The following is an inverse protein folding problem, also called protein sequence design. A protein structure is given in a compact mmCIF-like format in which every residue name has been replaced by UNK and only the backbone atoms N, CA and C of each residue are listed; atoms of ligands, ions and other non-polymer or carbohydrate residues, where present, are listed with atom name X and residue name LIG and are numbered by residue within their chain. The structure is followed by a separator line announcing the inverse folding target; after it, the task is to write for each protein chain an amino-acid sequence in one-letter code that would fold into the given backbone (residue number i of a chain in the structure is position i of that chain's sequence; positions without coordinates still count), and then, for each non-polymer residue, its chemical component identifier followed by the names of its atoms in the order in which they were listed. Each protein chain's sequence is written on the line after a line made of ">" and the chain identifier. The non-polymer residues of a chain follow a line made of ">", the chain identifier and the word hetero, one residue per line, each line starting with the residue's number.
data_IF_107949452003
#
_entry.id   IF_107949452003
#
_cell.length_a   1.000
_cell.length_b   1.000
_cell.length_c   1.000
_cell.angle_alpha   90.00
_cell.angle_beta   90.00
_cell.angle_gamma   90.00
#
_symmetry.space_group_name_H-M   'P 1'
#
loop_
_entity.id
_entity.type
_entity.pdbx_description
1 polymer ?
#
# COMPACT_ATOMS: atom_id res chain seq x y z
N UNK A 1 -20.19 -20.76 -0.83
CA UNK A 1 -19.35 -19.27 -0.57
C UNK A 1 -18.30 -19.23 0.07
N UNK A 2 -18.07 -19.18 1.25
CA UNK A 2 -16.62 -19.21 2.24
C UNK A 2 -15.79 -20.34 1.17
N UNK A 3 -15.70 -21.54 1.13
CA UNK A 3 -15.28 -22.67 0.44
C UNK A 3 -14.62 -22.27 -0.60
N UNK A 4 -15.21 -21.38 -1.76
CA UNK A 4 -15.09 -21.10 -3.31
C UNK A 4 -14.30 -19.95 -2.79
N UNK A 5 -14.03 -18.80 -2.05
CA UNK A 5 -13.19 -18.20 -1.83
C UNK A 5 -11.92 -18.56 -0.83
N UNK A 6 -11.99 -19.64 -0.37
CA UNK A 6 -10.86 -19.55 0.32
C UNK A 6 -9.41 -20.78 -1.27
N UNK A 7 -10.49 -21.71 -1.97
CA UNK A 7 -10.18 -22.08 -3.01
C UNK A 7 -9.45 -21.13 -4.45
N UNK A 8 -10.52 -19.79 -4.39
CA UNK A 8 -10.14 -18.65 -4.86
C UNK A 8 -8.84 -18.00 -4.78
N UNK A 9 -8.57 -17.94 -3.36
CA UNK A 9 -7.01 -17.33 -2.85
C UNK A 9 -5.85 -18.09 -3.25
N UNK A 10 -6.27 -19.48 -2.92
CA UNK A 10 -5.09 -20.66 -3.37
C UNK A 10 -4.87 -20.39 -4.68
N UNK A 11 -5.47 -20.58 -5.51
CA UNK A 11 -5.72 -20.42 -7.18
C UNK A 11 -4.78 -18.70 -7.19
N UNK A 12 -5.48 -17.88 -7.10
CA UNK A 12 -4.41 -16.75 -6.91
C UNK A 12 -2.86 -16.42 -6.56
N UNK A 13 -2.77 -17.47 -5.50
CA UNK A 13 -1.42 -16.93 -4.84
C UNK A 13 -0.63 -17.95 -5.82
N UNK A 14 -1.02 -19.22 -6.34
CA UNK A 14 -0.43 -20.45 -7.04
C UNK A 14 -0.05 -19.69 -8.51
N UNK A 15 -1.21 -18.46 -9.34
CA UNK A 15 -0.94 -18.10 -10.37
C UNK A 15 0.48 -16.95 -10.08
N UNK A 16 0.54 -16.61 -9.30
CA UNK A 16 1.40 -15.10 -8.97
C UNK A 16 2.68 -15.55 -8.28
N UNK A 17 2.65 -16.88 -7.91
CA UNK A 17 4.02 -17.46 -7.79
C UNK A 17 5.16 -17.80 -8.67
N UNK A 18 6.41 -16.66 -8.83
CA UNK A 18 7.62 -16.39 -9.46
C UNK A 18 7.25 -15.81 -10.47
N UNK A 19 5.90 -15.20 -10.90
CA UNK A 19 5.45 -14.25 -11.38
C UNK A 19 6.46 -12.64 -12.00
N UNK A 20 6.69 -11.81 -12.44
CA UNK A 20 6.88 -10.36 -11.95
C UNK A 20 6.80 -10.24 -11.02
N UNK A 21 5.41 -10.16 -11.18
CA UNK A 21 4.11 -9.73 -9.70
C UNK A 21 4.74 -9.74 -8.31
N UNK A 22 5.17 -10.75 -8.46
CA UNK A 22 5.43 -11.53 -7.06
C UNK A 22 6.72 -11.18 -6.75
N UNK A 23 7.95 -10.64 -7.61
CA UNK A 23 9.35 -10.22 -7.62
C UNK A 23 8.96 -8.87 -7.26
N UNK A 24 8.10 -7.95 -8.21
CA UNK A 24 7.85 -6.64 -8.16
C UNK A 24 7.18 -6.29 -6.37
N UNK A 25 6.25 -7.37 -6.29
CA UNK A 25 5.67 -6.74 -4.50
C UNK A 25 7.05 -7.13 -3.81
N UNK A 26 8.11 -7.92 -3.58
CA UNK A 26 9.04 -8.22 -2.93
C UNK A 26 10.08 -7.04 -3.16
N UNK A 27 10.94 -6.77 -4.40
CA UNK A 27 11.62 -5.73 -4.64
C UNK A 27 11.35 -4.24 -4.55
N UNK A 28 9.69 -4.16 -4.59
CA UNK A 28 9.64 -2.61 -4.95
C UNK A 28 9.40 -2.37 -3.28
N UNK A 29 8.95 -3.25 -2.26
CA UNK A 29 9.08 -3.31 -1.06
C UNK A 29 10.25 -2.65 -0.41
N UNK A 30 11.71 -3.45 -0.65
CA UNK A 30 13.07 -3.26 -0.81
C UNK A 30 13.41 -2.04 -0.89
N UNK A 31 13.24 -1.16 -1.69
CA UNK A 31 13.60 -0.37 -2.94
C UNK A 31 13.49 0.85 -1.77
N UNK A 32 12.91 1.52 -0.92
CA UNK A 32 12.89 2.54 -0.02
C UNK A 32 13.84 2.14 1.30
N UNK A 33 13.73 1.30 1.83
CA UNK A 33 14.50 0.94 2.89
C UNK A 33 16.00 0.95 2.38
N UNK A 34 16.10 -0.11 1.21
CA UNK A 34 17.28 0.39 0.40
C UNK A 34 18.04 1.28 -0.05
N UNK A 35 17.03 2.25 -0.35
CA UNK A 35 18.07 3.88 -0.77
C UNK A 35 18.51 4.46 0.33
N UNK A 36 17.63 4.38 1.94
CA UNK A 36 17.88 4.92 2.70
C UNK A 36 19.51 4.10 3.21
N UNK A 37 19.07 2.92 3.73
CA UNK A 37 20.80 2.53 3.95
C UNK A 37 22.00 2.60 3.06
N UNK A 38 21.73 3.14 2.12
CA UNK A 38 22.77 3.63 1.16
C UNK A 38 23.03 4.82 1.77
N UNK A 39 22.10 5.76 1.69
CA UNK A 39 22.42 7.40 2.37
C UNK A 39 22.93 7.42 3.26
N UNK A 40 22.40 6.28 4.33
CA UNK A 40 23.43 6.30 5.80
C UNK A 40 24.56 6.02 5.79
N UNK A 41 24.62 4.71 4.94
CA UNK A 41 25.99 4.33 4.87
C UNK A 41 26.89 4.94 4.23
N UNK A 42 26.97 5.82 3.28
CA UNK A 42 28.07 6.92 2.61
C UNK A 42 27.85 7.79 3.29
N UNK A 43 26.70 8.71 4.05
CA UNK A 43 27.11 9.93 4.83
C UNK A 43 26.48 9.51 6.21
N UNK A 44 27.38 9.06 6.86
CA UNK A 44 26.55 8.75 8.73
C UNK A 44 26.76 9.78 9.20
N UNK A 45 27.78 10.55 9.02
CA UNK A 45 28.31 12.11 9.71
C UNK A 45 26.98 12.93 9.47
N UNK A 46 26.31 12.72 8.71
CA UNK A 46 24.94 13.95 8.44
C UNK A 46 23.69 13.80 9.28
N UNK A 47 23.94 12.32 10.40
CA UNK A 47 22.92 11.74 10.79
C UNK A 47 23.18 10.81 12.27
N UNK A 48 24.42 11.48 12.78
CA UNK A 48 24.50 11.19 13.92
C UNK A 48 23.72 12.19 15.23
N UNK A 49 22.96 11.22 15.74
CA UNK A 49 21.64 11.89 16.69
C UNK A 49 22.39 12.67 17.79
N UNK A 50 22.06 13.44 18.20
CA UNK A 50 21.80 14.20 19.26
C UNK A 50 21.99 13.09 20.77
N UNK A 51 22.69 12.89 21.96
CA UNK A 51 23.09 12.42 22.90
C UNK A 51 22.07 12.62 23.58
N UNK A 52 21.44 11.06 23.73
CA UNK A 52 20.65 10.76 24.75
C UNK A 52 19.23 10.41 23.70
N UNK A 53 18.89 10.88 22.34
CA UNK A 53 18.28 10.92 21.14
C UNK A 53 18.26 9.31 20.83
N UNK A 54 17.11 8.87 20.56
CA UNK A 54 16.99 7.46 20.12
C UNK A 54 16.89 8.07 18.44
N UNK A 55 17.98 7.12 17.93
CA UNK A 55 17.86 7.12 16.38
C UNK A 55 16.82 6.37 15.77
N UNK A 56 16.34 5.71 16.23
CA UNK A 56 15.27 4.25 15.65
C UNK A 56 14.02 5.28 15.28
N UNK A 57 13.71 6.57 15.89
CA UNK A 57 12.75 7.32 15.80
C UNK A 57 12.66 8.22 14.57
N UNK A 58 13.78 8.92 14.20
CA UNK A 58 13.97 9.36 13.17
C UNK A 58 14.06 9.09 11.99
N UNK A 59 14.68 7.86 11.81
CA UNK A 59 14.77 6.38 11.11
C UNK A 59 13.41 5.66 10.45
N UNK A 60 12.67 6.04 11.18
CA UNK A 60 11.40 4.87 11.08
C UNK A 60 10.59 6.16 10.60
N UNK A 61 10.31 7.04 10.86
CA UNK A 61 9.46 8.19 10.12
C UNK A 61 9.81 8.55 9.18
N UNK A 62 11.36 8.74 8.46
CA UNK A 62 11.68 9.46 7.49
C UNK A 62 11.00 8.17 6.30
N UNK A 63 11.42 7.24 7.07
CA UNK A 63 10.91 5.88 5.96
C UNK A 63 9.60 6.09 5.46
N UNK A 64 8.86 5.96 6.70
CA UNK A 64 6.98 5.90 6.11
C UNK A 64 7.10 7.75 5.31
N UNK A 65 7.35 8.62 5.91
CA UNK A 65 7.27 9.76 5.40
C UNK A 65 7.41 9.78 3.38
N UNK A 66 8.84 8.89 3.05
CA UNK A 66 9.08 8.52 1.96
C UNK A 66 7.93 7.80 0.74
N UNK A 67 7.51 7.19 1.69
CA UNK A 67 6.31 6.19 1.37
C UNK A 67 5.32 6.82 0.68
N UNK A 68 4.41 7.34 2.44
CA UNK A 68 3.41 8.07 2.19
C UNK A 68 2.59 9.19 1.35
N UNK A 69 3.89 9.62 0.83
CA UNK A 69 3.72 11.02 -0.19
C UNK A 69 3.14 10.23 -1.76
N UNK A 70 3.88 9.38 -2.08
CA UNK A 70 3.98 9.26 -3.46
C UNK A 70 3.75 7.87 -4.03
N UNK A 71 5.14 7.01 -2.95
CA UNK A 71 5.91 5.45 -3.78
C UNK A 71 4.99 4.52 -3.32
N UNK A 72 4.02 4.65 -1.96
CA UNK A 72 3.63 3.75 -1.79
C UNK A 72 1.62 3.83 -2.28
N UNK A 73 1.48 4.91 -2.83
CA UNK A 73 0.20 5.03 -3.80
C UNK A 73 0.69 4.38 -5.06
N UNK A 74 1.56 4.60 -5.68
CA UNK A 74 1.75 4.29 -7.24
C UNK A 74 2.20 2.46 -6.60
N UNK A 75 3.17 1.94 -5.61
CA UNK A 75 2.93 0.78 -5.68
C UNK A 75 1.90 -0.24 -5.72
N UNK A 76 0.68 0.28 -4.79
CA UNK A 76 -0.46 -0.13 -4.65
C UNK A 76 -1.08 -0.36 -6.51
N UNK A 77 -0.78 0.94 -6.79
CA UNK A 77 -1.69 1.12 -8.27
C UNK A 77 -0.97 0.05 -9.66
N UNK A 78 0.30 0.24 -9.04
CA UNK A 78 0.94 -1.37 -10.06
C UNK A 78 0.94 -2.44 -9.62
N UNK A 79 1.07 -2.81 -8.44
CA UNK A 79 0.76 -4.04 -8.35
C UNK A 79 -0.55 -4.90 -9.08
N UNK A 80 -1.84 -3.98 -8.43
CA UNK A 80 -3.66 -4.10 -8.87
C UNK A 80 -3.11 -4.30 -10.47
N UNK A 81 -2.87 -3.10 -10.94
CA UNK A 81 -2.79 -3.10 -12.66
C UNK A 81 -2.17 -4.51 -12.92
N UNK A 82 -0.99 -4.79 -12.51
CA UNK A 82 -0.16 -5.66 -13.14
C UNK A 82 -1.04 -7.57 -12.74
N UNK A 83 -1.38 -7.37 -12.04
CA UNK A 83 -2.12 -8.70 -11.24
C UNK A 83 -3.16 -9.25 -11.92
N UNK A 84 -4.19 -7.74 -12.72
CA UNK A 84 -5.12 -8.01 -13.27
C UNK A 84 -4.92 -7.55 -14.78
N UNK A 85 -3.77 -7.42 -15.19
CA UNK A 85 -3.68 -7.46 -16.70
C UNK A 85 -3.18 -9.02 -17.15
N UNK A 86 -2.89 -9.64 -16.19
CA UNK A 86 -2.32 -11.29 -16.27
C UNK A 86 -3.64 -12.19 -16.63
N UNK A 87 -4.73 -11.81 -16.08
CA UNK A 87 -5.98 -12.19 -17.01
C UNK A 87 -6.43 -11.79 -18.33
N UNK A 88 -6.26 -10.63 -18.34
CA UNK A 88 -6.84 -9.55 -19.37
C UNK A 88 -6.14 -10.28 -20.67
N UNK A 89 -4.57 -10.38 -20.34
CA UNK A 89 -3.69 -10.90 -21.72
C UNK A 89 -3.96 -12.41 -22.50
N UNK A 90 -4.55 -12.98 -20.79
CA UNK A 90 -4.35 -14.31 -21.33
C UNK A 90 -5.67 -14.85 -21.54
N UNK A 91 -7.05 -13.87 -21.74
CA UNK A 91 -8.30 -13.88 -21.82
C UNK A 91 -9.05 -14.74 -21.11
N UNK A 92 -8.53 -15.06 -19.70
CA UNK A 92 -8.60 -16.23 -18.70
C UNK A 92 -9.90 -15.49 -17.83
N UNK A 93 -10.52 -14.51 -18.52
CA UNK A 93 -12.00 -14.39 -18.11
C UNK A 93 -12.64 -15.13 -18.44
N UNK A 94 -12.77 -15.39 -20.14
CA UNK A 94 -13.43 -16.36 -20.24
C UNK A 94 -13.72 -18.36 -19.63
N UNK A 95 -12.14 -18.12 -19.47
CA UNK A 95 -12.41 -19.54 -18.89
C UNK A 95 -13.38 -19.31 -17.54
N UNK A 96 -12.73 -18.39 -16.53
CA UNK A 96 -13.31 -18.11 -14.97
C UNK A 96 -14.77 -17.90 -15.23
N UNK A 97 -15.45 -17.29 -15.78
CA UNK A 97 -16.90 -17.52 -15.91
C UNK A 97 -17.41 -18.54 -16.15
N UNK A 98 -17.22 -19.71 -17.01
CA UNK A 98 -17.35 -21.18 -17.57
C UNK A 98 -17.10 -21.88 -16.24
N UNK A 99 -16.43 -21.72 -15.01
CA UNK A 99 -16.61 -22.58 -13.71
C UNK A 99 -17.81 -22.36 -13.38
N UNK A 100 -18.20 -23.01 -12.58
CA UNK A 100 -19.30 -23.19 -11.42
C UNK A 100 -19.49 -22.98 -10.59
N UNK A 101 -18.43 -22.04 -10.60
CA UNK A 101 -18.36 -20.97 -9.17
C UNK A 101 -18.57 -19.18 -9.37
N UNK A 102 -19.43 -18.79 -8.10
CA UNK A 102 -20.36 -17.63 -8.52
C UNK A 102 -19.53 -16.64 -8.98
N UNK A 103 -19.56 -15.45 -9.32
CA UNK A 103 -19.10 -14.26 -9.64
C UNK A 103 -18.56 -13.68 -8.36
N UNK A 104 -19.62 -13.48 -7.47
CA UNK A 104 -18.94 -12.55 -6.33
C UNK A 104 -17.45 -13.39 -5.66
N UNK A 105 -18.02 -14.53 -5.76
CA UNK A 105 -16.47 -15.58 -5.06
C UNK A 105 -14.91 -15.51 -5.49
N UNK A 106 -15.60 -15.12 -7.06
CA UNK A 106 -14.29 -14.59 -8.07
C UNK A 106 -13.79 -13.43 -7.65
N UNK A 107 -14.66 -12.73 -7.81
CA UNK A 107 -14.38 -11.24 -7.50
C UNK A 107 -13.88 -10.94 -6.12
N UNK A 108 -14.24 -11.35 -4.97
CA UNK A 108 -14.01 -10.92 -3.59
C UNK A 108 -12.37 -11.84 -3.35
N UNK A 109 -12.09 -13.20 -3.99
CA UNK A 109 -11.12 -14.03 -3.72
C UNK A 109 -10.20 -13.40 -4.04
N UNK A 110 -10.22 -12.49 -5.50
CA UNK A 110 -9.43 -11.71 -6.26
C UNK A 110 -9.10 -10.38 -5.05
N UNK A 111 -10.02 -9.66 -5.03
CA UNK A 111 -9.93 -8.42 -3.84
C UNK A 111 -9.18 -8.74 -2.72
N UNK A 112 -9.71 -10.08 -1.95
CA UNK A 112 -8.55 -10.26 -0.75
C UNK A 112 -7.26 -10.79 -0.71
N UNK A 113 -6.95 -11.91 -2.02
CA UNK A 113 -5.35 -11.73 -2.47
C UNK A 113 -4.98 -10.60 -2.35
N UNK A 114 -5.22 -9.78 -3.70
CA UNK A 114 -4.87 -7.99 -3.51
C UNK A 114 -4.28 -7.54 -2.20
N UNK A 115 -5.18 -7.74 -1.76
CA UNK A 115 -4.96 -6.92 0.01
C UNK A 115 -4.02 -7.68 0.53
N UNK A 116 -4.05 -8.99 0.77
CA UNK A 116 -2.95 -9.60 1.70
C UNK A 116 -1.72 -9.14 1.10
N UNK A 117 -1.30 -9.12 -0.42
CA UNK A 117 -0.07 -8.44 -1.30
C UNK A 117 0.45 -7.29 -0.75
N UNK A 118 -1.06 -6.46 -0.88
CA UNK A 118 -0.09 -4.87 -0.36
C UNK A 118 -0.22 -5.08 0.98
N UNK A 119 -0.66 -5.51 1.94
CA UNK A 119 -0.19 -5.61 3.61
C UNK A 119 0.85 -6.29 3.44
N UNK A 120 1.28 -7.67 2.96
CA UNK A 120 2.41 -7.95 2.58
C UNK A 120 3.92 -7.28 2.78
N UNK A 121 3.34 -6.77 1.64
CA UNK A 121 4.44 -5.56 0.56
C UNK A 121 4.59 -4.06 2.05
N UNK A 122 4.34 -4.05 3.15
CA UNK A 122 4.08 -3.23 3.95
C UNK A 122 4.95 -3.72 5.25
N UNK A 123 4.83 -5.17 5.07
CA UNK A 123 5.28 -5.68 6.26
C UNK A 123 6.92 -6.18 5.93
N UNK A 124 7.19 -6.58 4.46
CA UNK A 124 8.10 -6.71 4.45
C UNK A 124 9.23 -5.24 4.32
N UNK A 125 8.88 -4.34 4.15
CA UNK A 125 8.99 -2.61 4.15
C UNK A 125 9.13 -2.54 5.78
N UNK A 126 8.77 -2.71 6.37
CA UNK A 126 8.94 -2.61 8.17
C UNK A 126 10.27 -3.58 8.81
N UNK A 127 10.49 -4.99 8.13
CA UNK A 127 10.91 -5.72 8.34
C UNK A 127 12.43 -5.32 8.15
N UNK A 128 12.62 -4.80 6.60
CA UNK A 128 13.53 -4.58 5.90
C UNK A 128 14.39 -3.11 6.64
N UNK A 129 13.27 -2.35 7.36
CA UNK A 129 13.91 -1.10 7.57
C UNK A 129 14.84 -1.36 9.05
N UNK A 130 14.25 -2.12 9.71
CA UNK A 130 14.55 -3.01 11.10
C UNK A 130 16.55 -3.49 10.84
N UNK A 131 16.51 -4.49 9.96
CA UNK A 131 17.67 -5.42 9.07
C UNK A 131 18.38 -4.22 9.01
N UNK A 132 18.00 -3.31 8.40
CA UNK A 132 18.83 -2.15 7.47
C UNK A 132 19.36 -1.23 8.53
N UNK A 133 18.43 -0.70 9.75
CA UNK A 133 18.68 0.22 10.59
C UNK A 133 20.22 -1.01 11.61
N UNK A 134 19.76 -2.19 11.89
CA UNK A 134 20.88 -3.18 12.81
C UNK A 134 22.13 -2.98 11.97
N UNK A 135 21.97 -3.20 10.48
CA UNK A 135 23.58 -3.75 9.82
C UNK A 135 24.11 -1.82 10.18
N UNK A 136 23.55 -0.76 9.78
CA UNK A 136 24.32 0.99 10.24
C UNK A 136 24.67 0.90 11.10
N UNK A 137 24.06 0.04 12.39
CA UNK A 137 24.85 0.66 13.55
C UNK A 137 25.73 -0.50 14.11
N UNK A 138 25.92 -2.02 13.23
CA UNK A 138 27.23 -2.57 13.26
C UNK A 138 28.30 -2.17 12.31
N UNK A 139 27.97 -1.36 11.68
CA UNK A 139 29.33 -0.54 10.56
C UNK A 139 29.79 0.50 10.83
N UNK A 140 28.27 1.44 11.72
CA UNK A 140 28.49 2.74 11.85
C UNK A 140 28.00 2.78 13.45
N UNK A 141 28.89 2.85 14.50
CA UNK A 141 28.54 2.74 15.82
C UNK A 141 28.27 4.28 16.29
N UNK A 142 28.86 5.21 15.96
CA UNK A 142 28.27 6.53 16.09
C UNK A 142 26.84 6.89 16.02
N UNK A 143 26.25 6.03 15.09
CA UNK A 143 24.87 6.25 14.85
C UNK A 143 23.91 5.79 16.07
N UNK A 144 23.99 4.99 16.66
CA UNK A 144 24.11 4.59 18.56
C UNK A 144 22.87 3.73 18.10
N UNK A 145 22.67 2.97 16.63
CA UNK A 145 21.27 1.97 16.24
C UNK A 145 21.26 0.67 17.40
N UNK A 146 22.34 0.30 18.05
CA UNK A 146 22.47 -0.69 18.46
C UNK A 146 22.40 -0.58 19.92
N UNK A 147 22.81 0.86 20.55
CA UNK A 147 22.61 1.32 22.29
C UNK A 147 20.86 1.45 22.12
N UNK A 148 19.90 1.78 21.29
CA UNK A 148 18.72 1.95 21.44
C UNK A 148 17.34 0.75 21.10
N UNK A 149 16.32 0.68 21.05
CA UNK A 149 15.76 0.02 20.67
C UNK A 149 14.35 0.55 19.83
N UNK A 150 14.07 -0.02 18.49
CA UNK A 150 12.75 0.39 18.24
C UNK A 150 11.77 0.25 18.60
N UNK A 151 10.45 1.25 18.54
CA UNK A 151 9.18 1.52 19.44
C UNK A 151 8.46 0.72 18.59
N UNK A 152 8.78 -0.68 18.65
CA UNK A 152 7.61 -1.49 17.87
C UNK A 152 5.91 -0.94 17.65
N UNK A 153 5.52 -0.34 18.72
CA UNK A 153 4.06 -0.67 19.09
C UNK A 153 3.98 0.75 18.12
N UNK A 154 4.40 2.11 18.65
CA UNK A 154 3.97 3.14 17.93
C UNK A 154 3.82 3.18 16.28
N UNK A 155 5.11 2.62 15.76
CA UNK A 155 5.43 2.03 14.31
C UNK A 155 4.42 1.14 14.03
N UNK A 156 4.16 0.06 14.28
CA UNK A 156 3.58 -0.36 13.92
C UNK A 156 1.43 -0.29 13.62
N UNK A 157 1.35 1.12 14.71
CA UNK A 157 0.08 1.40 14.51
C UNK A 157 0.01 2.54 13.62
N UNK A 158 1.13 3.06 12.99
CA UNK A 158 1.66 3.89 11.70
C UNK A 158 1.16 3.27 10.54
N UNK A 159 1.63 2.24 10.84
CA UNK A 159 2.02 1.21 9.74
C UNK A 159 0.69 0.70 9.16
N UNK A 160 -0.53 -0.02 9.76
CA UNK A 160 -1.76 -0.46 9.77
C UNK A 160 -2.59 1.02 9.59
N UNK A 161 -2.10 2.28 9.82
CA UNK A 161 -3.22 3.49 9.60
C UNK A 161 -2.76 3.91 8.41
N UNK A 162 -1.42 3.65 8.20
CA UNK A 162 -1.18 3.98 6.69
C UNK A 162 -1.81 2.66 5.55
N UNK A 163 -1.76 1.50 5.57
CA UNK A 163 -2.82 0.64 5.03
C UNK A 163 -4.71 0.79 5.01
N UNK A 164 -4.89 1.27 6.33
CA UNK A 164 -6.24 1.92 6.04
C UNK A 164 -6.22 3.05 4.86
N UNK A 165 -5.56 4.05 5.22
CA UNK A 165 -5.24 5.42 4.26
C UNK A 165 -5.41 5.06 2.94
N UNK A 166 -4.56 3.70 2.38
CA UNK A 166 -4.92 3.57 0.86
C UNK A 166 -5.58 2.77 0.36
N UNK A 167 -6.93 2.17 1.42
CA UNK A 167 -7.96 1.48 0.87
C UNK A 167 -8.72 1.68 -0.16
N UNK A 168 -9.28 3.19 0.11
CA UNK A 168 -10.00 3.93 -1.00
C UNK A 168 -9.10 3.86 -2.67
N UNK A 169 -7.58 4.36 -2.56
CA UNK A 169 -7.25 4.00 -4.04
C UNK A 169 -7.13 2.82 -4.16
N UNK A 170 -7.19 1.92 -3.38
CA UNK A 170 -6.64 0.10 -3.50
C UNK A 170 -8.25 -0.14 -4.48
N UNK A 171 -9.30 0.44 -3.94
CA UNK A 171 -11.16 -0.16 -4.30
C UNK A 171 -10.89 0.97 -5.60
N UNK A 172 -10.52 1.91 -5.87
CA UNK A 172 -10.96 2.49 -6.94
C UNK A 172 -9.71 2.11 -8.38
N UNK A 173 -8.74 1.63 -7.70
CA UNK A 173 -7.63 1.10 -8.40
C UNK A 173 -8.13 -0.13 -9.17
N UNK A 174 -8.26 -1.17 -8.20
CA UNK A 174 -9.25 -2.57 -8.34
C UNK A 174 -10.22 -2.67 -9.63
N UNK A 175 -11.36 -1.65 -9.10
CA UNK A 175 -12.65 -1.50 -10.01
C UNK A 175 -12.02 -0.79 -11.58
N UNK A 176 -11.07 0.01 -12.07
CA UNK A 176 -10.15 0.47 -12.91
C UNK A 176 -9.79 -0.38 -14.07
N UNK A 177 -9.03 -1.85 -13.13
CA UNK A 177 -8.13 -2.30 -13.60
C UNK A 177 -9.19 -3.72 -14.21
N UNK A 178 -10.11 -3.50 -13.32
CA UNK A 178 -11.65 -5.11 -13.98
C UNK A 178 -11.91 -4.32 -15.21
N UNK A 179 -12.39 -2.88 -15.22
CA UNK A 179 -13.26 -2.67 -16.14
C UNK A 179 -12.22 -2.31 -17.45
N UNK A 180 -11.24 -1.96 -17.43
CA UNK A 180 -10.43 -1.45 -18.97
C UNK A 180 -9.66 -2.75 -19.02
N UNK A 181 -9.35 -2.66 -20.37
CA UNK A 181 -8.26 -3.97 -21.20
C UNK A 181 -6.92 -3.72 -21.21
N UNK A 182 -6.69 -2.70 -21.27
CA UNK A 182 -5.33 -1.79 -21.63
C UNK A 182 -4.88 -1.29 -19.83
N UNK A 183 -4.01 -1.83 -19.60
CA UNK A 183 -3.10 -1.82 -18.15
C UNK A 183 -2.94 -0.34 -18.29
N UNK A 184 -2.71 0.14 -19.54
CA UNK A 184 -1.96 1.53 -19.44
C UNK A 184 -2.85 2.45 -18.95
N UNK A 185 -4.59 2.41 -18.96
CA UNK A 185 -5.35 2.88 -18.84
C UNK A 185 -5.73 3.68 -17.23
N UNK A 186 -5.74 2.26 -16.89
CA UNK A 186 -5.91 1.94 -14.97
C UNK A 186 -5.00 2.92 -14.16
N UNK A 187 -2.92 2.36 -14.86
CA UNK A 187 -1.96 3.06 -14.42
C UNK A 187 -2.05 4.77 -15.11
N UNK A 188 -2.53 4.90 -15.57
CA UNK A 188 -1.99 6.45 -15.91
C UNK A 188 -2.83 7.42 -15.45
N UNK A 189 -4.32 7.22 -15.44
CA UNK A 189 -5.28 7.31 -14.28
C UNK A 189 -4.75 7.49 -13.02
N UNK A 190 -4.31 5.98 -12.19
CA UNK A 190 -3.91 6.47 -11.15
C UNK A 190 -2.27 7.52 -10.71
N UNK A 191 -1.51 7.07 -11.43
CA UNK A 191 -0.63 8.22 -11.18
C UNK A 191 -1.08 9.69 -11.46
N UNK A 192 -1.71 10.10 -12.53
CA UNK A 192 -1.97 11.64 -13.23
C UNK A 192 -2.76 11.75 -11.41
N UNK A 193 -4.03 11.02 -10.57
CA UNK A 193 -4.60 11.46 -9.84
C UNK A 193 -4.03 11.48 -8.41
N UNK A 194 -2.48 10.57 -8.27
CA UNK A 194 -1.60 10.92 -7.35
C UNK A 194 -0.48 11.72 -7.51
N UNK A 195 -0.45 12.26 -8.74
CA UNK A 195 0.51 13.82 -8.48
C UNK A 195 -0.67 14.76 -8.39
N UNK A 196 -2.22 14.83 -8.80
CA UNK A 196 -2.91 15.98 -8.64
C UNK A 196 -2.71 15.92 -7.07
N UNK A 197 -3.03 14.49 -6.42
CA UNK A 197 -3.73 14.90 -4.95
C UNK A 197 -1.69 15.19 -4.25
N UNK A 198 -0.85 15.22 -4.56
CA UNK A 198 0.30 15.84 -4.51
C UNK A 198 0.59 17.19 -4.28
N UNK A 199 -0.41 17.90 -5.36
CA UNK A 199 -0.16 19.40 -5.49
C UNK A 199 -1.60 19.59 -4.42
N UNK A 200 -2.62 18.98 -4.22
CA UNK A 200 -4.02 19.64 -3.68
C UNK A 200 -3.39 19.34 -2.15
N UNK A 201 -2.95 18.30 -1.67
CA UNK A 201 -3.20 18.74 -0.05
C UNK A 201 -1.94 19.55 0.38
N UNK A 202 -1.23 20.27 -0.45
CA UNK A 202 -0.30 21.58 -0.52
C UNK A 202 -1.30 22.61 0.34
N UNK A 203 -2.63 23.03 -0.51
CA UNK A 203 -3.01 24.25 -0.18
C UNK A 203 -4.58 24.30 -0.11
N UNK A 204 -4.97 22.71 0.00
CA UNK A 204 -6.49 22.45 -0.33
C UNK A 204 -7.34 21.74 1.09
N UNK A 205 -8.09 22.68 1.65
CA UNK A 205 -8.68 22.38 3.03
C UNK A 205 -9.25 20.86 2.85
N UNK A 206 -10.26 20.50 1.49
CA UNK A 206 -10.77 19.60 1.59
C UNK A 206 -9.79 18.71 0.68
N UNK A 207 -8.70 18.24 0.60
CA UNK A 207 -7.93 17.20 0.13
C UNK A 207 -8.11 15.90 0.92
N UNK A 208 -9.00 16.06 2.24
CA UNK A 208 -9.38 15.17 3.23
C UNK A 208 -10.63 14.07 2.37
N UNK A 209 -11.22 14.70 1.04
CA UNK A 209 -11.89 13.85 0.57
C UNK A 209 -11.44 13.65 -0.55
N UNK A 210 -10.34 13.71 -0.89
CA UNK A 210 -9.92 13.24 -2.22
C UNK A 210 -8.89 11.75 -1.93
N UNK A 211 -9.71 10.50 -2.42
CA UNK A 211 -8.61 9.06 -1.92
C UNK A 211 -7.53 9.18 -2.73
N UNK A 212 -6.62 9.53 -3.45
CA UNK A 212 -5.59 9.45 -3.70
C UNK A 212 -4.89 10.71 -2.46
N UNK A 213 -5.36 11.38 -1.99
CA UNK A 213 -4.51 12.32 -1.19
C UNK A 213 -4.47 11.87 0.34
N UNK A 214 -5.80 10.91 0.72
CA UNK A 214 -5.32 10.08 1.95
C UNK A 214 -4.41 9.69 2.82
N UNK A 215 -3.34 9.02 2.04
CA UNK A 215 -1.93 8.34 2.45
C UNK A 215 -1.32 9.53 3.26
N UNK A 216 -1.04 10.74 2.28
CA UNK A 216 -0.27 11.83 2.58
C UNK A 216 -1.10 13.03 3.66
N UNK A 217 -2.61 13.00 3.87
CA UNK A 217 -3.19 13.86 4.46
C UNK A 217 -3.35 13.01 6.14
N UNK A 218 -3.27 11.19 5.92
CA UNK A 218 -2.72 10.87 7.25
C UNK A 218 -0.77 10.92 8.00
N UNK A 219 -0.24 10.91 6.72
CA UNK A 219 0.89 11.56 7.41
C UNK A 219 1.14 13.34 7.78
N UNK A 220 0.78 14.04 7.67
CA UNK A 220 0.50 15.55 7.53
C UNK A 220 -0.44 15.79 8.75
N UNK A 221 -1.20 15.05 9.10
CA UNK A 221 -2.03 14.92 10.42
C UNK A 221 -1.74 14.21 11.30
N UNK A 222 -0.57 13.36 11.18
CA UNK A 222 0.01 12.34 12.34
C UNK A 222 0.67 13.30 13.65
N UNK A 223 1.56 14.20 13.30
CA UNK A 223 1.58 15.03 14.29
C UNK A 223 0.67 15.84 14.96
N UNK A 224 -0.66 16.34 14.97
CA UNK A 224 -1.38 16.74 15.19
C UNK A 224 -2.65 15.67 16.41
N UNK A 225 -2.20 14.73 15.88
CA UNK A 225 -3.31 13.24 16.11
C UNK A 225 -2.68 13.23 17.93
N UNK A 226 -1.88 13.99 18.76
CA UNK A 226 -1.87 13.84 19.66
C UNK A 226 -2.78 14.89 20.82
N UNK A 227 -3.91 15.55 19.71
CA UNK A 227 -4.27 16.94 20.41
C UNK A 227 -5.83 17.21 19.91
N UNK A 228 -6.36 15.94 19.18
CA UNK A 228 -7.95 15.89 18.17
C UNK A 228 -8.60 14.56 18.52
N UNK A 229 -9.55 15.11 19.62
CA UNK A 229 -10.81 13.34 19.78
C UNK A 229 -11.27 13.24 18.04
N UNK A 230 -10.39 12.01 17.93
CA UNK A 230 -10.88 11.59 16.81
C UNK A 230 -11.61 10.57 17.06
N UNK A 231 -12.73 9.95 16.14
CA UNK A 231 -13.65 9.00 16.29
C UNK A 231 -12.32 7.19 16.41
N UNK A 232 -12.58 7.06 17.60
CA UNK A 232 -12.09 5.81 17.68
C UNK A 232 -10.17 5.71 17.44
N UNK A 233 -9.71 7.45 17.49
CA UNK A 233 -8.30 7.85 17.02
C UNK A 233 -8.22 7.41 15.83
N UNK A 234 -9.03 7.37 14.49
CA UNK A 234 -8.79 7.47 13.45
C UNK A 234 -9.08 8.91 12.48
N UNK A 235 -8.24 9.04 11.80
CA UNK A 235 -8.44 10.49 11.38
C UNK A 235 -9.85 10.64 10.00
N UNK A 236 -10.10 11.49 9.83
CA UNK A 236 -11.31 12.12 9.21
C UNK A 236 -10.51 11.47 7.43
N UNK A 237 -9.18 11.55 6.90
CA UNK A 237 -8.90 10.65 5.75
C UNK A 237 -8.85 9.34 6.04
N UNK A 238 -8.85 8.29 6.84
CA UNK A 238 -9.00 7.14 7.35
C UNK A 238 -10.30 6.57 7.19
N UNK A 239 -11.04 7.10 7.67
CA UNK A 239 -12.80 7.22 7.60
C UNK A 239 -13.37 7.21 6.47
N UNK A 240 -12.74 8.14 5.70
CA UNK A 240 -13.26 8.31 4.08
C UNK A 240 -12.86 7.65 3.14
N UNK A 241 -10.84 7.24 3.56
CA UNK A 241 -10.80 6.25 3.16
C UNK A 241 -11.37 4.83 2.90
N UNK A 242 -11.94 4.16 4.21
CA UNK A 242 -12.41 2.97 4.23
C UNK A 242 -13.99 3.23 3.98
N UNK A 243 -14.78 4.55 3.79
CA UNK A 243 -16.19 4.75 3.34
C UNK A 243 -16.00 4.36 1.95
N UNK A 244 -15.22 4.77 1.01
CA UNK A 244 -14.68 4.77 -0.25
C UNK A 244 -14.35 3.79 -0.69
N UNK A 245 -13.59 2.78 -0.16
CA UNK A 245 -13.58 1.12 -0.25
C UNK A 245 -14.56 0.39 -0.06
N UNK A 246 -15.69 0.43 0.88
CA UNK A 246 -17.15 -0.30 1.23
C UNK A 246 -17.90 0.55 -0.59
N UNK A 247 -17.72 1.87 -0.43
CA UNK A 247 -18.92 2.15 -1.62
C UNK A 247 -18.22 1.35 -3.08
N UNK A 248 -16.78 2.16 -3.52
CA UNK A 248 -16.62 1.38 -4.56
C UNK A 248 -16.64 -0.04 -4.63
N UNK A 249 -16.19 -0.83 -3.73
CA UNK A 249 -16.57 -2.70 -3.94
C UNK A 249 -17.67 -2.73 -3.91
N UNK A 250 -18.72 -2.22 -3.75
CA UNK A 250 -20.09 -2.61 -3.86
C UNK A 250 -20.85 -2.13 -5.32
N UNK A 251 -20.34 -1.36 -5.83
CA UNK A 251 -20.46 -0.99 -7.09
C UNK A 251 -19.88 -1.82 -7.75
N UNK A 252 -18.54 -1.85 -7.70
CA UNK A 252 -17.76 -3.15 -8.48
C UNK A 252 -18.15 -4.60 -8.49
N UNK A 253 -18.72 -5.11 -7.34
CA UNK A 253 -19.58 -6.46 -7.46
C UNK A 253 -20.60 -5.97 -8.27
N UNK A 254 -21.92 -5.23 -8.19
CA UNK A 254 -22.72 -5.16 -9.18
C UNK A 254 -22.61 -5.22 -10.36
N UNK A 255 -21.57 -4.05 -10.87
CA UNK A 255 -20.76 -3.80 -12.22
C UNK A 255 -20.11 -5.38 -13.08
N UNK A 256 -19.58 -6.14 -11.96
CA UNK A 256 -18.99 -7.62 -12.62
C UNK A 256 -20.09 -8.45 -12.63
N UNK A 257 -21.13 -8.84 -11.30
CA UNK A 257 -22.34 -9.42 -12.21
C UNK A 257 -22.53 -9.43 -13.15
N UNK A 258 -23.10 -7.78 -13.66
CA UNK A 258 -23.78 -7.43 -14.50
C UNK A 258 -22.91 -7.89 -16.05
N UNK A 259 -21.65 -8.17 -16.01
CA UNK A 259 -21.12 -8.37 -16.71
C UNK A 259 -21.57 -9.40 -18.15
N UNK A 260 -22.00 -8.80 -19.19
CA UNK A 260 -21.98 -10.03 -20.41
C UNK A 260 -20.50 -10.42 -20.75
N UNK A 261 -20.70 -11.93 -21.25
CA UNK A 261 -19.35 -12.17 -22.16
C UNK A 261 -20.00 -12.02 -23.45
N UNK A 262 -18.59 -11.16 -23.65
CA UNK A 262 -18.72 -11.18 -25.63
C UNK A 262 -17.62 -12.03 -25.80
#
# INVERSE_FOLDING_TARGET
>A
MINSIYKGLIAENQKTKGTFTFWFTLLGSLLIPFVYFLIYLFRSESFIPPEGINPWEDFMKGHLKAIAFMLFPLHVILTIAININIEHKENSWKKLFVLPVQRESIYISKMLFLLCQVFMSLVIFSVSIIIFGGILGLVHKELNFLDYYPEFYPYSKLIIRLFISVLGIFSIQYFLSLFFKNIIIPISLGVFLTIVATIIVQGWEHSIYFPYAFPMCFFLNSNQLATADHFYGLTPSEITSFATFVAVNILGIIVFNAKKIK
#
